data_IF_975326891732
#
_entry.id   IF_975326891732
#
_cell.length_a   1.000
_cell.length_b   1.000
_cell.length_c   1.000
_cell.angle_alpha   90.00
_cell.angle_beta   90.00
_cell.angle_gamma   90.00
#
_symmetry.space_group_name_H-M   'P 1'
#
loop_
_entity.id
_entity.type
_entity.pdbx_description
1 polymer ?
#
# COMPACT_ATOMS: atom_id res chain seq x y z
N UNK A 1 -4.01 11.28 10.27
CA UNK A 1 -5.26 11.36 9.40
C UNK A 1 -5.54 11.74 8.19
N UNK A 2 -5.32 13.21 8.63
CA UNK A 2 -5.55 13.74 7.30
C UNK A 2 -4.81 13.67 6.24
N UNK A 3 -3.51 13.43 6.21
CA UNK A 3 -3.11 12.57 4.64
C UNK A 3 -3.55 12.07 3.68
N UNK A 4 -3.86 10.43 5.02
CA UNK A 4 -4.74 9.43 4.08
C UNK A 4 -6.06 9.87 3.61
N UNK A 5 -6.73 11.05 3.76
CA UNK A 5 -8.03 11.39 3.68
C UNK A 5 -7.14 12.64 2.37
N UNK A 6 -6.37 13.17 1.85
CA UNK A 6 -6.35 13.70 1.22
C UNK A 6 -5.44 13.64 0.06
N UNK A 7 -4.85 12.74 0.19
CA UNK A 7 -3.96 11.67 -0.79
C UNK A 7 -4.20 10.32 -1.61
N UNK A 8 -4.60 10.48 -2.82
CA UNK A 8 -5.00 9.85 -3.37
C UNK A 8 -3.57 8.63 -3.81
N UNK A 9 -3.50 6.97 -3.57
CA UNK A 9 -2.55 6.00 -3.22
C UNK A 9 -1.77 6.47 -4.81
N UNK A 10 -2.42 6.43 -5.84
CA UNK A 10 -2.04 6.92 -7.22
C UNK A 10 -0.71 8.43 -6.96
N UNK A 11 -1.05 9.24 -6.28
CA UNK A 11 -0.69 10.31 -6.32
C UNK A 11 0.91 10.00 -5.49
N UNK A 12 0.69 9.37 -4.62
CA UNK A 12 1.63 9.20 -3.56
C UNK A 12 2.64 8.09 -4.24
N UNK A 13 2.38 7.15 -5.26
CA UNK A 13 3.59 6.22 -5.81
C UNK A 13 4.35 7.60 -6.73
N UNK A 14 3.28 7.80 -7.52
CA UNK A 14 3.85 8.61 -8.65
C UNK A 14 5.08 10.08 -8.06
N UNK A 15 4.53 10.67 -6.77
CA UNK A 15 5.67 11.07 -6.12
C UNK A 15 6.64 10.47 -5.62
N UNK A 16 6.66 9.43 -5.37
CA UNK A 16 8.17 8.58 -4.74
C UNK A 16 8.61 8.56 -6.14
N UNK A 17 8.16 8.17 -7.26
CA UNK A 17 9.25 7.59 -8.83
C UNK A 17 9.68 9.00 -9.21
N UNK A 18 8.68 10.31 -8.94
CA UNK A 18 9.20 11.34 -10.04
C UNK A 18 10.37 12.40 -8.67
N UNK A 19 9.90 12.64 -7.87
CA UNK A 19 10.96 12.91 -6.09
C UNK A 19 11.37 12.33 -6.13
N UNK A 20 11.66 11.55 -5.13
CA UNK A 20 12.35 10.80 -4.48
C UNK A 20 12.89 9.74 -5.95
N UNK A 21 12.96 10.01 -6.89
CA UNK A 21 13.80 8.95 -7.68
C UNK A 21 13.61 7.49 -8.30
N UNK A 22 12.57 7.17 -7.33
CA UNK A 22 12.33 5.50 -6.88
C UNK A 22 12.09 4.83 -8.29
N UNK A 23 12.94 3.57 -8.57
CA UNK A 23 13.02 2.84 -9.98
C UNK A 23 11.11 2.88 -10.44
N UNK A 24 10.96 3.02 -11.51
CA UNK A 24 9.41 2.56 -12.48
C UNK A 24 9.17 1.45 -11.42
N UNK A 25 9.56 0.20 -11.34
CA UNK A 25 9.54 -1.15 -11.53
C UNK A 25 9.00 -1.17 -9.92
N UNK A 26 10.03 -0.33 -8.94
CA UNK A 26 9.50 -0.71 -7.26
C UNK A 26 8.37 0.14 -7.72
N UNK A 27 8.60 1.66 -8.06
CA UNK A 27 7.31 1.96 -7.68
C UNK A 27 5.80 1.55 -8.11
N UNK A 28 5.88 0.78 -8.96
CA UNK A 28 4.14 0.00 -9.82
C UNK A 28 4.35 -1.26 -9.02
N UNK A 29 4.90 -1.78 -8.55
CA UNK A 29 5.12 -2.75 -7.68
C UNK A 29 4.60 -2.49 -6.43
N UNK A 30 4.60 -0.99 -5.83
CA UNK A 30 4.07 -0.47 -4.62
C UNK A 30 2.81 -0.35 -5.00
N UNK A 31 2.48 0.40 -5.91
CA UNK A 31 0.98 0.76 -6.55
C UNK A 31 -0.08 -0.51 -6.69
N UNK A 32 0.28 -1.47 -7.16
CA UNK A 32 0.17 -2.47 -7.50
C UNK A 32 -0.46 -3.35 -6.33
N UNK A 33 0.56 -3.06 -5.27
CA UNK A 33 0.71 -3.64 -3.94
C UNK A 33 -0.75 -2.72 -2.94
N UNK A 34 -0.44 -1.71 -2.83
CA UNK A 34 -1.85 -0.70 -2.32
C UNK A 34 -2.56 -0.85 -2.70
N UNK A 35 -3.05 -1.47 -3.79
CA UNK A 35 -4.58 -1.42 -4.53
C UNK A 35 -4.92 -2.76 -4.21
N UNK A 36 -3.82 -4.31 -3.91
CA UNK A 36 -4.79 -5.14 -3.60
C UNK A 36 -4.84 -5.34 -2.18
N UNK A 37 -4.51 -4.75 -1.50
CA UNK A 37 -4.93 -4.42 0.15
C UNK A 37 -6.25 -4.56 -0.40
N UNK A 38 -7.65 -3.61 -0.42
CA UNK A 38 -8.78 -3.68 -0.24
C UNK A 38 -9.17 -4.59 -0.81
N UNK A 39 -8.95 -5.36 -2.35
CA UNK A 39 -9.12 -6.41 -3.00
C UNK A 39 -8.85 -7.59 -2.00
N UNK A 40 -7.93 -7.64 -1.44
CA UNK A 40 -7.57 -9.06 -0.42
C UNK A 40 -8.41 -8.97 0.51
N UNK A 41 -9.11 -8.12 1.36
CA UNK A 41 -10.15 -7.31 2.48
C UNK A 41 -11.41 -8.14 1.72
N UNK A 42 -11.96 -7.63 0.53
CA UNK A 42 -13.18 -8.26 0.04
C UNK A 42 -13.05 -9.57 -0.15
N UNK A 43 -11.60 -10.05 -0.76
CA UNK A 43 -11.68 -11.57 -0.96
C UNK A 43 -12.17 -12.55 0.73
N UNK A 44 -11.11 -11.71 1.30
CA UNK A 44 -11.19 -12.62 2.76
C UNK A 44 -12.86 -12.49 3.41
N UNK A 45 -13.48 -11.34 3.43
CA UNK A 45 -14.92 -11.34 3.58
C UNK A 45 -15.66 -12.52 2.93
N UNK A 46 -15.17 -12.75 1.66
CA UNK A 46 -15.76 -13.50 0.95
C UNK A 46 -15.62 -15.02 1.01
N UNK A 47 -14.05 -15.01 1.22
CA UNK A 47 -13.79 -16.93 1.76
C UNK A 47 -14.87 -16.68 3.45
N UNK A 48 -14.51 -15.95 4.57
CA UNK A 48 -15.17 -15.97 5.31
C UNK A 48 -16.79 -16.43 5.13
N UNK A 49 -17.46 -15.75 4.66
CA UNK A 49 -18.77 -16.14 4.59
C UNK A 49 -19.32 -16.93 3.56
N UNK A 50 -18.38 -17.83 2.54
CA UNK A 50 -18.41 -19.32 1.99
C UNK A 50 -18.09 -19.79 3.07
N UNK A 51 -16.92 -20.12 3.87
CA UNK A 51 -16.83 -20.69 5.05
C UNK A 51 -18.46 -20.59 6.32
N UNK A 52 -18.85 -19.43 6.18
CA UNK A 52 -19.87 -19.58 7.18
C UNK A 52 -21.40 -20.79 6.33
N UNK A 53 -21.36 -20.06 5.20
CA UNK A 53 -22.76 -21.12 4.67
C UNK A 53 -21.80 -22.21 4.78
N UNK A 54 -20.87 -22.45 4.57
CA UNK A 54 -20.50 -24.15 4.91
C UNK A 54 -21.00 -24.54 6.50
N UNK A 55 -21.35 -24.18 7.23
CA UNK A 55 -21.31 -24.41 8.67
C UNK A 55 -19.99 -24.18 9.35
N UNK A 56 -18.81 -23.87 8.73
CA UNK A 56 -17.56 -23.92 9.53
C UNK A 56 -17.82 -22.91 10.98
N UNK A 57 -18.29 -23.51 11.74
CA UNK A 57 -18.25 -22.34 12.74
C UNK A 57 -16.86 -21.72 13.52
N UNK A 58 -17.01 -20.79 14.29
CA UNK A 58 -15.91 -19.77 14.86
C UNK A 58 -16.42 -20.29 16.58
N UNK A 59 -17.54 -21.24 17.09
CA UNK A 59 -17.98 -21.66 18.17
C UNK A 59 -16.88 -22.89 18.55
N UNK A 60 -15.91 -22.87 18.27
CA UNK A 60 -14.73 -24.04 19.12
C UNK A 60 -13.85 -23.48 20.26
N UNK A 61 -13.99 -23.38 21.26
CA UNK A 61 -13.10 -23.01 22.25
C UNK A 61 -11.35 -23.34 22.58
N UNK A 62 -10.94 -23.81 21.28
CA UNK A 62 -9.77 -24.03 21.55
C UNK A 62 -8.79 -23.40 21.48
N UNK A 63 -7.38 -23.30 21.53
CA UNK A 63 -6.23 -22.65 20.74
C UNK A 63 -6.23 -23.46 19.25
N UNK A 64 -6.10 -25.14 19.14
CA UNK A 64 -5.67 -25.98 18.12
C UNK A 64 -7.20 -25.32 17.02
N UNK A 65 -8.26 -25.28 17.28
CA UNK A 65 -9.52 -24.93 16.40
C UNK A 65 -8.84 -23.84 15.70
N UNK A 66 -8.86 -22.52 17.06
CA UNK A 66 -8.68 -21.39 16.07
C UNK A 66 -7.25 -21.35 14.89
N UNK A 67 -6.40 -21.97 15.18
CA UNK A 67 -5.43 -21.97 14.27
C UNK A 67 -5.67 -22.93 12.79
N UNK A 68 -6.75 -23.99 13.36
CA UNK A 68 -7.26 -24.79 12.24
C UNK A 68 -8.34 -23.87 11.17
N UNK A 69 -9.04 -23.25 11.79
CA UNK A 69 -10.34 -21.73 11.14
C UNK A 69 -8.91 -21.08 10.15
N UNK A 70 -7.98 -20.77 11.44
CA UNK A 70 -7.26 -19.51 10.03
C UNK A 70 -6.78 -20.12 8.96
N UNK A 71 -6.03 -21.46 9.22
CA UNK A 71 -5.32 -22.17 8.20
C UNK A 71 -6.39 -22.08 7.06
N UNK A 72 -7.43 -22.70 7.43
CA UNK A 72 -8.76 -22.48 6.20
C UNK A 72 -9.55 -21.34 5.72
N UNK A 73 -8.93 -19.90 5.90
CA UNK A 73 -9.05 -18.80 5.61
C UNK A 73 -7.97 -18.21 4.76
N UNK A 74 -6.82 -18.29 5.27
CA UNK A 74 -5.46 -18.35 5.07
C UNK A 74 -4.82 -18.73 3.71
N UNK A 75 -5.01 -19.70 3.53
CA UNK A 75 -4.85 -21.28 2.61
C UNK A 75 -5.41 -20.24 1.01
N UNK A 76 -6.53 -20.22 1.06
CA UNK A 76 -7.55 -19.78 -0.17
C UNK A 76 -6.98 -18.01 -0.60
N UNK A 77 -7.11 -17.58 0.27
CA UNK A 77 -6.38 -15.93 -0.02
C UNK A 77 -5.24 -16.05 -0.51
N UNK A 78 -4.02 -17.19 0.21
CA UNK A 78 -2.66 -16.57 -0.65
C UNK A 78 -3.11 -17.37 -1.86
N UNK A 79 -3.66 -18.43 -2.46
CA UNK A 79 -3.84 -18.83 -3.56
C UNK A 79 -4.40 -17.78 -4.62
N UNK A 80 -5.28 -17.45 -3.98
CA UNK A 80 -6.20 -16.17 -5.15
C UNK A 80 -5.34 -15.65 -5.00
N UNK A 81 -4.38 -14.92 -3.92
CA UNK A 81 -3.53 -13.63 -4.34
C UNK A 81 -2.25 -13.72 -5.05
N UNK A 82 -1.72 -15.13 -4.75
CA UNK A 82 -0.65 -15.63 -5.93
C UNK A 82 -1.45 -15.82 -7.96
N UNK A 83 -2.33 -16.04 -7.95
CA UNK A 83 -3.23 -16.14 -9.24
C UNK A 83 -3.15 -14.84 -9.43
N UNK A 84 -3.75 -13.76 -8.75
CA UNK A 84 -3.87 -12.28 -8.99
C UNK A 84 -2.51 -12.09 -9.68
N UNK A 85 -1.83 -12.49 -8.52
CA UNK A 85 -0.16 -11.67 -8.94
C UNK A 85 0.07 -12.20 -10.80
N UNK A 86 0.16 -13.11 -10.84
CA UNK A 86 0.71 -14.31 -11.90
C UNK A 86 -0.55 -13.29 -12.77
N UNK A 87 -1.81 -12.86 -13.04
CA UNK A 87 -2.70 -12.26 -14.07
C UNK A 87 -2.33 -11.19 -14.40
N UNK A 88 -1.81 -10.14 -13.11
CA UNK A 88 -1.17 -9.01 -13.12
C UNK A 88 0.40 -9.08 -14.01
N UNK A 89 0.84 -9.76 -13.52
CA UNK A 89 2.47 -9.76 -14.17
C UNK A 89 1.74 -10.14 -16.06
N UNK A 90 1.25 -10.95 -16.29
CA UNK A 90 0.83 -11.49 -17.67
C UNK A 90 0.12 -10.27 -18.50
N UNK A 91 -0.48 -9.43 -17.92
CA UNK A 91 -0.98 -8.26 -18.12
C UNK A 91 0.14 -7.26 -18.46
N UNK A 92 0.90 -6.97 -17.44
CA UNK A 92 1.95 -6.04 -17.66
C UNK A 92 3.48 -6.46 -18.64
N UNK A 93 3.15 -7.80 -18.92
CA UNK A 93 4.12 -8.14 -20.13
C UNK A 93 3.93 -7.93 -21.62
N UNK A 94 2.11 -8.21 -21.51
CA UNK A 94 1.55 -8.21 -22.65
C UNK A 94 1.26 -6.62 -23.08
N UNK A 95 1.55 -5.60 -22.32
CA UNK A 95 1.68 -4.14 -22.38
C UNK A 95 3.03 -3.41 -22.54
N UNK A 96 3.84 -4.51 -22.66
CA UNK A 96 5.56 -4.05 -22.70
C UNK A 96 5.98 -3.35 -21.57
N UNK A 97 5.34 -3.82 -20.03
CA UNK A 97 5.86 -2.95 -18.99
C UNK A 97 7.46 -3.75 -18.85
N UNK A 98 8.24 -2.49 -18.89
CA UNK A 98 9.91 -2.99 -18.68
C UNK A 98 10.77 -2.97 -19.91
N UNK A 99 9.75 -3.21 -20.99
CA UNK A 99 10.66 -3.18 -22.27
C UNK A 99 11.24 -1.92 -22.62
N UNK A 100 11.40 -0.71 -22.18
CA UNK A 100 12.32 0.39 -23.01
C UNK A 100 13.19 0.82 -21.02
N UNK A 101 14.17 1.54 -20.98
CA UNK A 101 14.80 2.12 -20.16
C UNK A 101 14.38 3.24 -19.52
N UNK A 102 13.82 4.11 -20.21
CA UNK A 102 13.01 5.16 -19.95
C UNK A 102 11.01 4.96 -20.06
N UNK A 103 10.62 5.52 -19.30
CA UNK A 103 9.06 5.84 -19.29
C UNK A 103 8.41 6.88 -19.57
N UNK A 104 7.78 7.05 -20.53
CA UNK A 104 7.25 8.21 -20.68
C UNK A 104 6.12 8.59 -19.90
N UNK A 105 5.87 9.56 -18.92
CA UNK A 105 5.52 10.20 -17.47
C UNK A 105 4.00 11.17 -18.34
N UNK A 106 2.35 10.54 -18.11
CA UNK A 106 1.71 11.29 -18.61
C UNK A 106 0.94 12.03 -17.75
N UNK A 107 1.59 11.67 -16.24
CA UNK A 107 0.72 12.43 -15.09
C UNK A 107 1.86 13.03 -14.06
N UNK A 108 2.78 14.38 -14.73
CA UNK A 108 3.71 14.38 -13.74
C UNK A 108 3.46 15.32 -12.50
N UNK A 109 3.82 15.07 -11.96
CA UNK A 109 3.93 15.61 -10.45
C UNK A 109 4.97 16.92 -9.72
N UNK A 110 4.32 17.82 -10.16
CA UNK A 110 5.47 19.20 -10.08
C UNK A 110 5.19 19.80 -9.19
N UNK A 111 6.78 19.76 -8.26
CA UNK A 111 6.53 20.35 -6.56
C UNK A 111 6.18 21.84 -6.54
N UNK A 112 5.01 22.62 -6.16
CA UNK A 112 4.95 23.98 -6.44
C UNK A 112 5.71 24.59 -5.73
N UNK A 113 5.81 26.10 -5.48
CA UNK A 113 6.08 27.23 -4.52
C UNK A 113 5.75 26.76 -3.08
N UNK A 114 3.92 26.75 -2.70
CA UNK A 114 3.60 26.58 -1.90
C UNK A 114 3.88 25.13 -1.24
N UNK A 115 4.34 24.13 -1.84
CA UNK A 115 4.83 23.31 -1.05
C UNK A 115 6.67 23.31 -0.51
N UNK A 116 7.35 24.04 -1.43
CA UNK A 116 8.72 24.43 -0.48
C UNK A 116 8.35 25.26 0.67
N UNK A 117 7.48 26.19 0.40
CA UNK A 117 7.52 26.94 1.21
C UNK A 117 6.69 26.06 2.84
N UNK A 118 5.65 25.42 2.89
CA UNK A 118 5.29 24.18 3.79
C UNK A 118 6.20 23.84 4.42
N UNK A 119 7.30 22.86 3.54
CA UNK A 119 8.26 22.10 4.32
C UNK A 119 9.56 23.19 4.92
N UNK A 120 9.24 24.21 4.63
CA UNK A 120 10.58 25.39 4.89
C UNK A 120 9.71 25.58 6.68
N UNK A 121 8.70 25.85 6.18
CA UNK A 121 7.92 26.64 7.91
C UNK A 121 7.79 25.37 8.96
N UNK A 122 7.66 24.02 8.31
CA UNK A 122 7.81 22.57 9.16
C UNK A 122 9.24 22.32 9.68
N UNK A 123 10.40 22.76 9.00
CA UNK A 123 11.39 22.30 9.30
C UNK A 123 11.89 23.30 10.42
N UNK A 124 11.54 24.47 10.53
CA UNK A 124 11.89 25.91 10.99
C UNK A 124 11.05 25.50 12.34
N UNK A 125 10.10 24.89 12.25
CA UNK A 125 9.59 24.62 14.03
C UNK A 125 9.68 23.75 14.72
N UNK A 126 9.97 22.52 14.02
CA UNK A 126 10.77 21.33 14.42
C UNK A 126 12.26 21.73 14.96
N UNK A 127 12.81 22.32 14.55
CA UNK A 127 14.13 22.64 15.01
C UNK A 127 13.79 24.24 16.32
N UNK A 128 13.43 24.58 15.86
CA UNK A 128 12.58 25.51 17.28
C UNK A 128 12.21 24.70 18.59
N UNK A 129 11.43 24.26 17.73
CA UNK A 129 10.66 23.01 19.13
C UNK A 129 11.71 21.95 19.88
N UNK A 130 13.00 21.28 19.14
CA UNK A 130 14.06 20.80 19.16
C UNK A 130 14.79 21.34 20.37
N UNK A 131 14.98 22.67 19.65
CA UNK A 131 16.08 23.58 20.66
C UNK A 131 15.00 24.28 21.86
N UNK A 132 14.02 24.50 22.18
CA UNK A 132 13.47 24.79 23.33
C UNK A 132 12.97 23.62 24.36
N UNK A 133 13.12 22.12 23.55
CA UNK A 133 13.35 21.14 24.44
C UNK A 133 14.84 20.77 25.23
N UNK A 134 15.41 21.39 24.68
CA UNK A 134 17.21 21.03 24.44
C UNK A 134 17.57 22.05 25.89
N UNK A 135 17.14 23.53 25.67
CA UNK A 135 16.65 24.41 26.85
C UNK A 135 16.37 24.20 28.26
N UNK A 136 14.77 23.61 28.25
CA UNK A 136 14.27 23.70 28.88
C UNK A 136 14.26 22.55 30.08
N UNK A 137 15.18 21.44 29.33
CA UNK A 137 15.55 20.18 29.77
C UNK A 137 17.03 19.83 29.94
N UNK A 138 17.88 20.28 30.57
CA UNK A 138 18.86 20.98 30.92
C UNK A 138 18.36 22.21 32.10
#
# INVERSE_FOLDING_TARGET
MIFMLTTEPKRLVQSLMQVAKLPYRIGYTLYAALRFIPLAYEEHKNITNAHLVRGVGFSRIGLFSKLNLLKSSVIPLLISGIRKAQDVSIAMDSRGFGAYKKRTIIDEIKVRNQDRIFVIITLFLLIFYIFFLIYYKI
#
